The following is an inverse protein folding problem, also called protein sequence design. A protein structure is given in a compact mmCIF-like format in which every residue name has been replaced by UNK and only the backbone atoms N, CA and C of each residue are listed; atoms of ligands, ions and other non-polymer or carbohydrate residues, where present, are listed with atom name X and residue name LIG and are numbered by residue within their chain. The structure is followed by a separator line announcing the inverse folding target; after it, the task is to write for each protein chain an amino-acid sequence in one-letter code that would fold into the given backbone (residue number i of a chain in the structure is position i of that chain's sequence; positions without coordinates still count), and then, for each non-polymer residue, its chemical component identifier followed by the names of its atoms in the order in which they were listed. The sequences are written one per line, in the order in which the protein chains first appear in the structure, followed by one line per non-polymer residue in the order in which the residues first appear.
data_IF_753898250621
#
_entry.id   IF_753898250621
#
_cell.length_a   1.000
_cell.length_b   1.000
_cell.length_c   1.000
_cell.angle_alpha   90.00
_cell.angle_beta   90.00
_cell.angle_gamma   90.00
#
_symmetry.space_group_name_H-M   'P 1'
#
loop_
_entity.id
_entity.type
_entity.pdbx_description
1 polymer ?
#
# COMPACT_ATOMS: atom_id res chain seq x y z
N UNK A 1 34.19 24.09 8.29
CA UNK A 1 33.90 25.56 7.53
C UNK A 1 32.87 25.31 6.26
N UNK A 2 31.75 25.74 6.51
CA UNK A 2 30.65 25.93 5.22
C UNK A 2 30.54 24.70 4.23
N UNK A 3 29.52 24.20 4.22
CA UNK A 3 28.01 24.73 3.71
C UNK A 3 27.93 24.16 2.02
N UNK A 4 27.66 23.01 1.92
CA UNK A 4 26.71 22.56 0.99
C UNK A 4 25.83 22.55 1.22
N UNK A 5 25.49 24.26 1.76
CA UNK A 5 23.85 24.54 1.73
C UNK A 5 23.47 24.56 -0.13
N UNK A 6 22.32 23.92 -0.12
CA UNK A 6 22.00 23.50 -1.50
C UNK A 6 21.23 25.07 -2.04
N UNK A 7 21.72 25.30 -2.86
CA UNK A 7 21.41 27.20 -2.97
C UNK A 7 19.82 26.63 -3.45
N UNK A 8 18.72 26.52 -2.51
CA UNK A 8 17.49 26.54 -2.52
C UNK A 8 16.89 27.43 -3.35
N UNK A 9 16.85 27.54 -4.50
CA UNK A 9 16.53 28.27 -5.73
C UNK A 9 14.83 28.35 -5.37
N UNK A 10 14.33 29.34 -5.28
CA UNK A 10 12.78 29.17 -5.33
C UNK A 10 11.73 29.06 -6.64
N UNK A 11 13.12 28.82 -7.68
CA UNK A 11 12.15 28.13 -8.94
C UNK A 11 12.39 26.92 -9.19
N UNK A 12 12.93 25.94 -8.27
CA UNK A 12 13.08 24.37 -8.39
C UNK A 12 12.03 23.75 -7.90
N UNK A 13 11.40 24.56 -6.92
CA UNK A 13 9.85 24.19 -6.05
C UNK A 13 8.69 23.99 -6.94
N UNK A 14 8.72 22.50 -7.74
CA UNK A 14 7.03 22.25 -7.93
C UNK A 14 6.40 22.15 -7.46
N UNK A 15 5.45 22.73 -7.64
CA UNK A 15 3.88 22.81 -6.96
C UNK A 15 2.65 22.00 -7.19
N UNK A 16 2.61 21.22 -6.12
CA UNK A 16 1.67 19.97 -6.58
C UNK A 16 0.15 20.45 -6.49
N UNK A 17 -0.92 20.85 -6.80
CA UNK A 17 -2.15 20.72 -6.58
C UNK A 17 -2.90 19.67 -6.31
N UNK A 18 -3.59 19.21 -4.83
CA UNK A 18 -3.97 18.50 -3.87
C UNK A 18 -6.10 19.00 -4.46
N UNK A 19 -6.46 18.36 -4.36
CA UNK A 19 -8.18 17.80 -4.64
C UNK A 19 -8.20 17.33 -3.32
N UNK A 20 -8.72 18.19 -2.36
CA UNK A 20 -9.04 16.98 -0.73
C UNK A 20 -10.79 17.79 -0.32
N UNK A 21 -11.33 16.50 -0.03
CA UNK A 21 -12.80 16.64 0.68
C UNK A 21 -12.68 17.70 1.69
N UNK A 22 -13.73 18.79 1.82
CA UNK A 22 -13.78 20.01 2.32
C UNK A 22 -13.71 19.55 4.00
N UNK A 23 -13.80 18.18 3.93
CA UNK A 23 -14.15 18.14 6.05
C UNK A 23 -12.68 17.89 6.41
N UNK A 24 -11.56 17.52 5.65
CA UNK A 24 -10.35 16.84 5.41
C UNK A 24 -9.32 18.18 5.28
N UNK A 25 -9.94 19.40 4.56
CA UNK A 25 -8.75 20.64 4.65
C UNK A 25 -9.26 21.14 5.74
N UNK A 26 -10.65 21.31 6.31
CA UNK A 26 -10.94 22.26 7.50
C UNK A 26 -10.24 21.48 8.86
N UNK A 27 -10.04 20.01 8.61
CA UNK A 27 -9.67 19.60 10.05
C UNK A 27 -7.76 20.12 9.89
N UNK A 28 -7.37 20.30 8.53
CA UNK A 28 -5.98 20.71 8.51
C UNK A 28 -5.43 22.02 8.90
N UNK A 29 -6.67 22.84 8.48
CA UNK A 29 -6.52 24.30 8.80
C UNK A 29 -6.94 24.62 10.63
N UNK A 30 -7.56 24.07 10.99
CA UNK A 30 -8.13 23.89 12.75
C UNK A 30 -6.36 23.39 13.17
N UNK A 31 -5.86 22.18 12.92
CA UNK A 31 -4.46 21.77 13.06
C UNK A 31 -3.58 23.40 13.18
N UNK A 32 -3.59 24.03 11.67
CA UNK A 32 -2.57 25.57 11.28
C UNK A 32 -2.82 26.03 12.30
N UNK A 33 -4.08 26.67 12.59
CA UNK A 33 -4.25 28.04 13.35
C UNK A 33 -4.17 27.25 14.99
N UNK A 34 -4.21 26.24 15.13
CA UNK A 34 -4.08 25.73 16.72
C UNK A 34 -2.64 25.43 17.41
N UNK A 35 -1.96 25.55 16.60
CA UNK A 35 -0.33 25.47 16.35
C UNK A 35 0.59 26.42 15.39
N UNK A 36 0.16 27.56 15.37
CA UNK A 36 -0.13 28.84 14.89
C UNK A 36 1.36 29.11 13.70
N UNK A 37 0.99 27.30 13.02
CA UNK A 37 1.96 27.16 11.60
C UNK A 37 0.86 27.53 10.09
N UNK A 38 1.79 27.57 9.39
CA UNK A 38 1.29 28.00 7.95
C UNK A 38 1.05 26.32 7.44
N UNK A 39 -0.42 26.78 6.44
CA UNK A 39 -1.33 25.40 6.23
C UNK A 39 -0.55 24.48 5.75
N UNK A 40 0.62 25.06 4.91
CA UNK A 40 1.72 24.00 3.53
C UNK A 40 2.16 23.32 4.84
N UNK A 41 2.83 23.98 6.12
CA UNK A 41 3.88 23.52 6.84
C UNK A 41 2.98 22.16 7.82
N UNK A 42 1.75 23.03 8.26
CA UNK A 42 0.54 22.33 8.69
C UNK A 42 0.46 20.39 7.99
N UNK A 43 0.08 20.56 6.36
CA UNK A 43 -0.24 19.33 5.69
C UNK A 43 1.45 18.69 6.01
N UNK A 44 2.40 19.06 5.55
CA UNK A 44 3.92 18.39 5.48
C UNK A 44 4.00 17.69 7.35
N UNK A 45 3.54 18.38 8.13
CA UNK A 45 3.84 17.77 9.47
C UNK A 45 3.11 16.78 9.58
N UNK A 46 1.85 16.73 9.26
CA UNK A 46 0.68 15.95 9.40
C UNK A 46 0.80 14.57 8.47
N UNK A 47 1.54 15.10 7.41
CA UNK A 47 1.73 13.98 6.70
C UNK A 47 3.16 13.32 7.18
N UNK A 48 3.98 13.68 7.53
CA UNK A 48 5.05 13.54 8.63
C UNK A 48 4.77 12.30 9.56
N UNK A 49 3.92 13.32 10.10
CA UNK A 49 3.51 12.37 11.48
C UNK A 49 2.44 11.12 10.94
N UNK A 50 2.19 11.42 9.60
CA UNK A 50 1.30 10.20 9.65
C UNK A 50 2.14 8.65 9.03
N UNK A 51 2.99 9.38 8.32
CA UNK A 51 4.20 8.41 7.88
C UNK A 51 5.07 7.45 9.45
N UNK A 52 5.53 8.49 10.43
CA UNK A 52 6.00 7.95 11.43
C UNK A 52 5.28 7.68 11.96
N UNK A 53 3.86 7.63 12.28
CA UNK A 53 2.99 7.25 13.47
C UNK A 53 2.38 5.52 13.18
N UNK A 54 2.71 5.67 11.75
CA UNK A 54 2.52 4.13 11.59
C UNK A 54 4.23 3.60 12.19
N UNK A 55 5.31 4.05 12.06
CA UNK A 55 6.06 3.45 12.73
C UNK A 55 6.74 3.41 14.24
N UNK A 56 6.12 4.50 14.93
CA UNK A 56 6.68 4.92 16.38
C UNK A 56 5.01 4.52 16.80
N UNK A 57 4.15 4.21 17.02
CA UNK A 57 2.96 3.68 17.86
C UNK A 57 3.00 2.41 17.69
N UNK A 58 3.75 1.65 18.05
CA UNK A 58 3.53 0.40 18.33
C UNK A 58 4.71 -0.60 18.44
N UNK A 59 4.99 -0.73 20.12
CA UNK A 59 5.94 -2.15 20.64
C UNK A 59 5.02 -3.40 20.27
N UNK A 60 4.08 -3.43 18.86
CA UNK A 60 3.71 -4.57 18.21
C UNK A 60 3.82 -3.90 17.27
N UNK A 61 4.16 -4.83 16.22
CA UNK A 61 4.58 -5.06 14.79
C UNK A 61 3.21 -5.20 14.14
N UNK A 62 2.82 -4.03 14.13
CA UNK A 62 1.02 -3.70 13.79
C UNK A 62 1.23 -3.35 12.16
N UNK A 63 1.80 -3.35 11.13
CA UNK A 63 2.26 -3.12 10.16
C UNK A 63 2.01 -4.75 9.39
N UNK A 64 1.77 -4.44 8.41
CA UNK A 64 1.03 -5.75 7.47
C UNK A 64 2.14 -5.68 5.71
N UNK A 65 3.26 -6.31 5.85
CA UNK A 65 3.77 -6.88 4.31
C UNK A 65 2.77 -7.07 3.20
N UNK A 66 2.64 -6.06 2.14
CA UNK A 66 1.91 -6.79 1.06
C UNK A 66 3.01 -7.38 0.17
N UNK A 67 3.12 -8.43 -0.24
CA UNK A 67 2.88 -9.48 -1.74
C UNK A 67 2.37 -9.39 -2.44
N UNK A 68 2.97 -10.21 -3.62
CA UNK A 68 1.65 -10.38 -4.84
C UNK A 68 2.21 -12.18 -4.84
N UNK A 69 1.90 -12.66 -5.69
CA UNK A 69 1.71 -14.33 -6.29
C UNK A 69 0.95 -14.23 -7.61
N UNK A 70 2.17 -15.57 -8.64
CA UNK A 70 1.68 -15.20 -9.91
C UNK A 70 1.87 -17.11 -10.13
N UNK A 71 0.22 -17.44 -10.16
CA UNK A 71 -0.11 -18.66 -10.31
C UNK A 71 -0.37 -18.97 -11.97
N UNK A 72 0.24 -19.86 -12.34
CA UNK A 72 0.09 -20.17 -13.65
C UNK A 72 -1.26 -21.26 -13.97
N UNK A 73 -1.91 -20.81 -14.51
CA UNK A 73 -3.60 -21.22 -14.83
C UNK A 73 -3.31 -22.75 -15.85
N UNK A 74 -2.35 -22.40 -16.69
CA UNK A 74 -2.14 -23.57 -17.86
C UNK A 74 -1.82 -24.55 -17.30
N UNK A 75 -1.77 -25.96 -17.31
CA UNK A 75 -0.95 -26.69 -16.75
C UNK A 75 -0.83 -27.20 -18.29
N UNK A 76 -0.32 -27.55 -19.06
CA UNK A 76 0.27 -28.71 -20.34
C UNK A 76 -0.37 -29.67 -20.63
N UNK A 77 -0.04 -30.62 -18.93
CA UNK A 77 -0.52 -31.84 -19.55
C UNK A 77 -2.40 -32.29 -19.03
N UNK A 78 -2.63 -31.30 -19.00
CA UNK A 78 -4.63 -31.17 -18.37
C UNK A 78 -5.33 -31.15 -19.26
N UNK A 79 -6.24 -32.26 -19.88
CA UNK A 79 -7.42 -31.82 -20.95
C UNK A 79 -8.77 -31.30 -20.56
N UNK A 80 -8.07 -30.23 -19.66
CA UNK A 80 -9.55 -29.16 -18.92
C UNK A 80 -9.63 -28.03 -19.39
N UNK A 81 -10.96 -27.31 -19.91
CA UNK A 81 -10.75 -26.12 -20.19
C UNK A 81 -9.80 -24.72 -19.50
N UNK A 82 -9.61 -23.75 -20.13
CA UNK A 82 -8.78 -22.62 -19.17
C UNK A 82 -9.86 -22.35 -18.27
N UNK A 83 -10.81 -21.98 -18.17
CA UNK A 83 -12.07 -21.90 -17.32
C UNK A 83 -12.33 -22.46 -16.15
N UNK A 84 -12.01 -24.08 -16.16
CA UNK A 84 -12.00 -24.96 -15.31
C UNK A 84 -11.14 -25.05 -14.88
N UNK A 85 -9.82 -24.86 -14.98
CA UNK A 85 -8.22 -24.70 -14.97
C UNK A 85 -8.15 -23.14 -13.57
N UNK A 86 -9.07 -22.41 -14.04
CA UNK A 86 -8.82 -20.95 -13.10
C UNK A 86 -9.54 -21.28 -12.18
N UNK A 87 -10.45 -21.79 -12.49
CA UNK A 87 -11.73 -22.21 -10.95
C UNK A 87 -11.08 -22.87 -10.29
N UNK A 88 -10.04 -23.87 -10.40
CA UNK A 88 -9.34 -24.79 -9.79
C UNK A 88 -8.27 -23.81 -8.46
N UNK A 89 -7.79 -23.00 -9.50
CA UNK A 89 -6.69 -22.00 -9.12
C UNK A 89 -7.60 -20.93 -7.76
N UNK A 90 -8.70 -20.59 -8.46
CA UNK A 90 -9.45 -19.57 -7.68
C UNK A 90 -9.37 -20.45 -6.21
N UNK A 91 -10.20 -21.21 -6.53
CA UNK A 91 -10.45 -22.10 -5.00
C UNK A 91 -9.45 -22.43 -4.20
N UNK A 92 -8.21 -22.94 -4.80
CA UNK A 92 -7.06 -22.93 -4.34
C UNK A 92 -6.32 -21.55 -3.60
N UNK A 93 -6.38 -20.52 -4.03
CA UNK A 93 -6.60 -19.25 -3.31
C UNK A 93 -7.04 -18.96 -2.55
N UNK A 94 -8.69 -19.34 -2.28
CA UNK A 94 -9.81 -19.44 -1.52
C UNK A 94 -9.15 -20.01 -0.15
N UNK A 95 -8.83 -21.23 -0.16
CA UNK A 95 -8.06 -22.10 0.57
C UNK A 95 -7.35 -21.51 1.33
N UNK A 96 -6.11 -20.91 0.91
CA UNK A 96 -5.19 -19.93 1.14
C UNK A 96 -5.78 -19.02 2.44
N UNK A 97 -6.16 -18.57 1.87
CA UNK A 97 -6.92 -17.08 2.94
C UNK A 97 -8.10 -17.79 4.20
N UNK A 98 -8.92 -19.00 4.04
CA UNK A 98 -9.45 -19.82 4.87
C UNK A 98 -9.01 -20.10 6.24
N UNK A 99 -7.61 -20.98 5.31
CA UNK A 99 -6.81 -21.77 6.76
C UNK A 99 -5.75 -20.35 7.11
N UNK A 100 -5.49 -19.48 6.15
CA UNK A 100 -4.98 -18.11 7.32
C UNK A 100 -5.63 -16.83 7.10
N UNK A 101 -6.67 -16.55 8.03
CA UNK A 101 -7.54 -15.58 8.46
C UNK A 101 -6.67 -14.52 8.51
N UNK A 102 -5.35 -14.88 9.10
CA UNK A 102 -4.01 -13.67 9.73
C UNK A 102 -3.79 -12.77 8.50
N UNK A 103 -4.37 -13.63 7.11
CA UNK A 103 -3.44 -13.01 5.57
C UNK A 103 -4.77 -12.02 4.84
N UNK A 104 -4.72 -11.02 4.35
CA UNK A 104 -5.81 -10.43 4.09
C UNK A 104 -5.41 -10.33 2.40
N UNK A 105 -6.58 -10.82 1.48
CA UNK A 105 -6.34 -10.86 0.04
C UNK A 105 -6.79 -8.91 -0.47
N UNK A 106 -5.65 -8.21 -1.37
CA UNK A 106 -6.37 -7.13 -1.36
C UNK A 106 -6.34 -7.12 -3.14
N UNK A 107 -6.36 -7.82 -3.80
CA UNK A 107 -6.71 -7.69 -4.93
C UNK A 107 -6.11 -9.11 -6.12
N UNK A 108 -7.35 -8.96 -6.95
CA UNK A 108 -7.05 -10.81 -8.00
C UNK A 108 -6.95 -10.14 -8.83
N UNK A 109 -6.13 -10.33 -10.03
CA UNK A 109 -5.84 -9.79 -11.03
C UNK A 109 -5.74 -11.09 -12.16
N UNK A 110 -6.41 -11.42 -13.93
CA UNK A 110 -6.29 -12.14 -14.51
C UNK A 110 -5.19 -11.24 -15.42
N UNK A 111 -4.25 -11.99 -15.53
CA UNK A 111 -2.65 -11.90 -16.86
C UNK A 111 -3.07 -12.81 -18.25
N UNK A 112 -2.44 -12.54 -19.17
CA UNK A 112 -2.19 -13.16 -20.02
C UNK A 112 -2.97 -14.03 -20.87
N UNK A 113 -4.69 -13.16 -21.01
CA UNK A 113 -5.35 -13.80 -21.41
C UNK A 113 -6.20 -14.90 -20.74
N UNK A 114 -6.41 -14.67 -19.58
CA UNK A 114 -6.53 -15.87 -18.39
C UNK A 114 -5.49 -17.07 -18.10
N UNK A 115 -4.21 -16.82 -18.58
CA UNK A 115 -3.31 -17.99 -18.21
C UNK A 115 -2.73 -18.29 -17.30
N UNK A 116 -2.76 -17.12 -16.55
CA UNK A 116 -2.19 -16.36 -15.39
C UNK A 116 -2.86 -15.64 -14.35
N UNK A 117 -2.99 -15.80 -12.90
CA UNK A 117 -3.92 -15.06 -11.99
C UNK A 117 -2.78 -14.74 -10.62
N UNK A 118 -2.42 -13.25 -11.15
CA UNK A 118 -1.54 -12.66 -10.04
C UNK A 118 -2.88 -12.09 -8.95
N UNK A 119 -2.65 -12.39 -7.51
CA UNK A 119 -3.16 -12.16 -6.36
C UNK A 119 -2.34 -11.16 -5.05
N UNK A 120 -2.74 -10.19 -4.69
CA UNK A 120 -2.06 -9.06 -3.78
C UNK A 120 -2.63 -9.44 -2.76
N UNK A 121 -1.42 -9.94 -1.47
CA UNK A 121 -2.19 -9.87 -0.49
C UNK A 121 -1.18 -9.15 0.95
N UNK A 122 -1.58 -9.43 1.57
CA UNK A 122 -0.91 -8.84 2.86
C UNK A 122 -0.95 -9.79 3.91
N UNK A 123 0.26 -9.75 4.71
CA UNK A 123 0.31 -10.68 5.86
C UNK A 123 1.02 -10.15 7.18
N UNK A 124 0.90 -10.61 8.41
CA UNK A 124 1.41 -9.69 9.56
C UNK A 124 2.82 -9.50 9.47
N UNK A 125 3.34 -8.73 9.89
CA UNK A 125 5.01 -8.35 9.91
C UNK A 125 5.89 -8.89 10.66
N UNK A 126 4.84 -9.47 11.58
CA UNK A 126 5.91 -10.83 12.28
C UNK A 126 5.91 -12.21 11.53
N UNK A 127 5.71 -11.73 10.60
CA UNK A 127 5.91 -13.19 9.36
C UNK A 127 5.53 -12.73 8.21
N UNK A 128 6.24 -11.36 7.94
CA UNK A 128 6.74 -10.94 6.58
C UNK A 128 8.53 -11.77 6.60
N UNK A 129 8.27 -12.02 5.28
CA UNK A 129 9.74 -12.31 5.07
C UNK A 129 10.97 -11.12 4.66
N UNK A 130 10.55 -10.30 4.68
CA UNK A 130 11.45 -9.03 5.07
C UNK A 130 11.49 -8.43 6.20
N UNK A 131 12.76 -8.49 6.83
CA UNK A 131 13.36 -8.37 7.94
C UNK A 131 13.45 -6.48 8.12
#
# INVERSE_FOLDING_TARGET
MNEKARIQNQDDWKRTQIRIPIALYEDVVQHAEQHNISLNYAMLELMDRGIHSLSKKDGQKTGRSIYFNDLNCVEDLKEISLREQQEQVTVMISKIFYDHPEYHLINIETLNDGKKIRYWYSIPRGESFRD
#
